data_IF_808736531095
#
_entry.id   IF_808736531095
#
_cell.length_a   1.000
_cell.length_b   1.000
_cell.length_c   1.000
_cell.angle_alpha   90.00
_cell.angle_beta   90.00
_cell.angle_gamma   90.00
#
_symmetry.space_group_name_H-M   'P 1'
#
loop_
_entity.id
_entity.type
_entity.pdbx_description
1 polymer ?
#
# COMPACT_ATOMS: atom_id res chain seq x y z
N UNK A 1 -4.70 -19.35 -4.10
CA UNK A 1 -3.78 -18.11 -4.35
C UNK A 1 -3.29 -17.72 -3.22
N UNK A 2 -1.99 -16.90 -3.22
CA UNK A 2 -1.15 -17.34 -1.93
C UNK A 2 -1.80 -16.89 -0.81
N UNK A 3 -2.33 -15.71 -0.95
CA UNK A 3 -3.63 -15.37 0.58
C UNK A 3 -4.29 -16.84 0.86
N UNK A 4 -4.98 -17.87 0.59
CA UNK A 4 -5.49 -18.90 0.66
C UNK A 4 -4.34 -19.52 1.36
N UNK A 5 -3.15 -19.60 0.79
CA UNK A 5 -1.67 -20.94 1.42
C UNK A 5 -1.79 -19.95 2.48
N UNK A 6 -1.57 -18.87 2.85
CA UNK A 6 -1.31 -17.92 4.00
C UNK A 6 -2.51 -18.03 5.48
N UNK A 7 -3.56 -18.22 4.88
CA UNK A 7 -4.95 -18.67 5.65
C UNK A 7 -4.84 -19.91 5.95
N UNK A 8 -4.45 -20.94 4.94
CA UNK A 8 -5.05 -22.17 5.57
C UNK A 8 -3.56 -22.34 6.48
N UNK A 9 -2.58 -21.87 6.62
CA UNK A 9 -1.31 -22.32 7.75
C UNK A 9 -1.66 -20.97 8.78
N UNK A 10 -2.33 -19.99 8.92
CA UNK A 10 -2.93 -19.42 9.89
C UNK A 10 -3.68 -20.46 10.55
N UNK A 11 -4.67 -20.57 9.71
CA UNK A 11 -5.77 -21.89 10.63
C UNK A 11 -4.59 -23.04 11.26
N UNK A 12 -3.90 -23.47 10.43
CA UNK A 12 -2.95 -24.49 11.22
C UNK A 12 -2.56 -24.04 12.37
N UNK A 13 -1.97 -23.30 12.20
CA UNK A 13 -1.16 -22.26 13.76
C UNK A 13 -2.41 -22.71 14.94
N UNK A 14 -3.09 -22.15 14.46
CA UNK A 14 -4.63 -21.68 15.53
C UNK A 14 -4.92 -23.13 15.65
N UNK A 15 -5.23 -24.30 14.85
CA UNK A 15 -5.60 -25.76 15.73
C UNK A 15 -4.43 -26.28 16.49
N UNK A 16 -3.09 -26.26 16.12
CA UNK A 16 -1.98 -26.55 16.95
C UNK A 16 -2.02 -26.47 18.41
N UNK A 17 -1.91 -25.07 18.36
CA UNK A 17 -2.40 -24.53 19.52
C UNK A 17 -3.27 -24.81 20.65
N UNK A 18 -4.31 -24.82 20.22
CA UNK A 18 -5.64 -25.22 20.88
C UNK A 18 -6.57 -23.56 20.67
N UNK A 19 -6.16 -22.57 19.75
CA UNK A 19 -6.62 -21.39 19.95
C UNK A 19 -8.39 -21.17 19.35
N UNK A 20 -8.44 -20.40 19.28
CA UNK A 20 -9.96 -20.53 18.85
C UNK A 20 -10.11 -20.00 17.15
N UNK A 21 -10.30 -20.73 16.80
CA UNK A 21 -10.10 -20.87 14.96
C UNK A 21 -11.53 -20.62 14.35
N UNK A 22 -12.69 -20.23 14.96
CA UNK A 22 -13.57 -20.32 14.19
C UNK A 22 -14.57 -19.44 15.12
N UNK A 23 -15.76 -18.63 14.56
CA UNK A 23 -17.00 -18.35 15.40
C UNK A 23 -18.23 -18.50 14.66
N UNK A 24 -19.13 -18.05 15.85
CA UNK A 24 -21.04 -18.58 15.01
C UNK A 24 -21.26 -16.63 15.03
N UNK A 25 -22.57 -17.22 14.47
CA UNK A 25 -23.63 -15.99 14.56
C UNK A 25 -23.86 -15.33 16.29
N UNK A 26 -23.87 -16.08 17.00
CA UNK A 26 -24.23 -16.08 18.19
C UNK A 26 -23.33 -15.81 19.63
N UNK A 27 -22.12 -15.18 18.97
CA UNK A 27 -20.69 -15.15 19.76
C UNK A 27 -20.73 -13.74 20.29
N UNK A 28 -20.64 -13.95 22.02
CA UNK A 28 -20.48 -12.66 22.31
C UNK A 28 -19.67 -11.63 22.20
N UNK A 29 -19.81 -10.47 22.28
CA UNK A 29 -18.44 -9.22 21.91
C UNK A 29 -17.03 -10.11 22.78
N UNK A 30 -17.23 -10.44 23.97
CA UNK A 30 -15.70 -11.16 24.23
C UNK A 30 -15.38 -12.40 23.23
N UNK A 31 -16.37 -13.12 22.93
CA UNK A 31 -15.57 -14.20 22.47
C UNK A 31 -15.13 -14.10 20.92
N UNK A 32 -15.51 -12.91 20.57
CA UNK A 32 -15.22 -12.63 19.23
C UNK A 32 -13.91 -11.61 19.24
N UNK A 33 -13.34 -10.69 20.76
CA UNK A 33 -12.38 -10.18 20.73
C UNK A 33 -11.52 -10.92 20.91
N UNK A 34 -11.95 -12.07 21.65
CA UNK A 34 -10.77 -12.93 21.71
C UNK A 34 -10.13 -13.67 20.67
N UNK A 35 -10.92 -14.37 19.85
CA UNK A 35 -10.91 -15.17 18.88
C UNK A 35 -10.20 -14.40 17.27
N UNK A 36 -10.57 -12.83 17.44
CA UNK A 36 -9.72 -11.62 16.59
C UNK A 36 -8.36 -11.64 17.19
N UNK A 37 -7.84 -11.66 18.54
CA UNK A 37 -6.68 -10.87 19.12
C UNK A 37 -5.73 -13.14 18.86
N UNK A 38 -6.40 -14.02 18.97
CA UNK A 38 -5.86 -15.52 18.68
C UNK A 38 -5.43 -15.34 17.00
N UNK A 39 -6.62 -15.08 15.99
CA UNK A 39 -5.90 -14.68 14.98
C UNK A 39 -4.80 -13.82 14.94
N UNK A 40 -5.08 -12.52 14.98
CA UNK A 40 -3.91 -11.80 15.32
C UNK A 40 -2.72 -12.24 15.37
N UNK A 41 -2.69 -12.92 16.37
CA UNK A 41 -1.39 -13.85 17.20
C UNK A 41 -0.97 -14.75 15.90
N UNK A 42 -1.87 -15.94 15.69
CA UNK A 42 -1.14 -16.57 14.60
C UNK A 42 -1.14 -16.08 13.53
N UNK A 43 -1.64 -14.93 12.98
CA UNK A 43 -1.36 -14.06 11.51
C UNK A 43 0.33 -14.11 11.97
N UNK A 44 0.65 -13.22 12.76
CA UNK A 44 2.10 -12.79 13.27
C UNK A 44 2.89 -13.81 12.96
N UNK A 45 2.75 -14.84 14.24
CA UNK A 45 3.71 -15.88 13.91
C UNK A 45 3.79 -16.84 12.32
N UNK A 46 2.60 -16.62 12.25
CA UNK A 46 2.41 -17.45 10.60
C UNK A 46 3.48 -16.48 9.25
N UNK A 47 3.69 -15.24 9.96
CA UNK A 47 4.27 -14.07 8.56
C UNK A 47 5.58 -14.80 8.86
N UNK A 48 6.15 -13.94 10.42
CA UNK A 48 7.02 -14.45 11.23
C UNK A 48 7.84 -16.08 10.36
N UNK A 49 7.44 -16.76 10.52
CA UNK A 49 7.49 -18.50 9.66
C UNK A 49 7.98 -17.92 8.15
N UNK A 50 7.35 -17.32 7.98
CA UNK A 50 7.43 -17.56 6.23
C UNK A 50 8.18 -16.55 5.87
N UNK A 51 8.50 -15.22 6.64
CA UNK A 51 9.76 -14.67 6.49
C UNK A 51 10.84 -15.62 7.02
N UNK A 52 11.20 -16.35 7.81
CA UNK A 52 12.35 -17.20 7.93
C UNK A 52 12.62 -18.53 7.17
N UNK A 53 11.40 -19.27 6.37
CA UNK A 53 11.37 -19.48 5.55
C UNK A 53 11.77 -18.88 4.27
N UNK A 54 12.17 -17.71 3.97
CA UNK A 54 11.94 -16.81 2.95
C UNK A 54 11.25 -17.00 1.67
N UNK A 55 9.72 -17.27 2.02
CA UNK A 55 8.91 -17.01 1.30
C UNK A 55 8.20 -15.66 0.50
N UNK A 56 9.28 -15.01 0.08
CA UNK A 56 9.25 -14.08 -0.52
C UNK A 56 8.00 -13.43 -1.45
N UNK A 57 8.09 -14.34 -2.42
CA UNK A 57 7.06 -14.81 -3.58
C UNK A 57 5.72 -14.79 -3.17
N UNK A 58 5.79 -15.41 -2.00
CA UNK A 58 4.34 -15.47 -1.52
C UNK A 58 3.53 -14.68 -0.52
N UNK A 59 4.93 -13.71 0.28
CA UNK A 59 4.38 -12.77 1.04
C UNK A 59 4.07 -11.86 0.46
N UNK A 60 5.35 -11.44 -0.41
CA UNK A 60 4.81 -10.01 -1.46
C UNK A 60 3.69 -10.33 -2.22
N UNK A 61 2.99 -11.50 -2.55
CA UNK A 61 1.70 -11.93 -3.40
C UNK A 61 1.11 -11.48 -2.52
N UNK A 62 0.92 -12.27 -1.35
CA UNK A 62 -0.51 -11.47 -0.28
C UNK A 62 -0.46 -10.02 0.03
N UNK A 63 0.65 -9.38 -0.04
CA UNK A 63 0.63 -7.66 0.20
C UNK A 63 0.21 -7.25 -0.82
N UNK A 64 0.28 -7.07 -1.98
CA UNK A 64 -0.06 -7.33 -3.35
C UNK A 64 -1.96 -7.42 -3.96
N UNK A 65 -2.31 -8.70 -2.88
CA UNK A 65 -3.64 -8.88 -3.17
C UNK A 65 -4.35 -8.19 -2.09
N UNK A 66 -3.57 -6.90 -1.27
CA UNK A 66 -4.50 -5.88 -0.23
C UNK A 66 -5.37 -6.81 0.75
N UNK A 67 -5.20 -8.02 1.53
CA UNK A 67 -6.07 -8.67 1.92
C UNK A 67 -6.01 -8.34 3.35
N UNK A 68 -4.72 -7.74 3.36
CA UNK A 68 -4.36 -7.47 4.79
C UNK A 68 -4.32 -6.02 4.79
N UNK A 69 -4.19 -4.79 6.06
CA UNK A 69 -4.29 -3.56 5.92
C UNK A 69 -2.37 -3.03 5.90
N UNK A 70 -2.25 -2.37 5.09
CA UNK A 70 -0.75 -1.97 4.92
C UNK A 70 -0.07 -1.59 5.89
N UNK A 71 -0.61 -1.23 6.95
CA UNK A 71 0.13 -0.99 8.52
C UNK A 71 0.62 -2.30 8.62
N UNK A 72 -0.51 -3.28 8.67
CA UNK A 72 -0.20 -4.96 9.63
C UNK A 72 0.53 -5.95 8.69
N UNK A 73 0.76 -5.70 7.32
CA UNK A 73 1.80 -6.52 6.59
C UNK A 73 2.46 -6.16 5.59
N UNK A 74 2.15 -5.02 4.38
CA UNK A 74 2.90 -5.01 3.75
C UNK A 74 4.08 -3.53 4.53
N UNK A 75 3.98 -3.18 5.19
CA UNK A 75 4.94 -2.21 5.66
C UNK A 75 6.00 -2.99 6.75
N UNK A 76 5.63 -3.76 7.56
CA UNK A 76 6.47 -4.74 7.93
C UNK A 76 6.75 -5.54 7.04
N UNK A 77 6.89 -6.36 6.00
CA UNK A 77 7.47 -6.65 5.22
C UNK A 77 8.68 -5.64 3.95
N UNK A 78 8.08 -4.52 3.86
CA UNK A 78 8.78 -3.85 3.45
C UNK A 78 10.34 -3.28 4.15
N UNK A 79 9.92 -3.11 5.56
CA UNK A 79 10.84 -2.92 6.77
C UNK A 79 11.62 -4.15 6.86
N UNK A 80 11.29 -5.09 6.95
CA UNK A 80 12.66 -6.27 6.61
C UNK A 80 12.61 -6.19 5.34
N UNK A 81 12.53 -5.84 4.24
CA UNK A 81 13.57 -6.23 3.09
C UNK A 81 14.64 -5.15 3.14
N UNK A 82 14.29 -3.70 3.55
CA UNK A 82 14.68 -2.54 3.89
C UNK A 82 16.20 -2.72 5.16
N UNK A 83 16.14 -3.24 5.90
CA UNK A 83 16.66 -3.99 7.04
C UNK A 83 18.12 -5.01 6.30
N UNK A 84 17.65 -5.44 5.65
CA UNK A 84 18.07 -7.06 4.99
C UNK A 84 19.04 -6.47 3.74
N UNK A 85 18.85 -4.71 3.79
CA UNK A 85 19.72 -4.43 2.08
C UNK A 85 18.39 -4.97 0.82
N UNK A 86 17.85 -5.90 1.22
CA UNK A 86 16.60 -6.25 -0.53
C UNK A 86 16.11 -5.09 -1.13
N UNK A 87 16.99 -4.61 -1.74
CA UNK A 87 16.63 -3.54 -2.82
C UNK A 87 16.21 -3.90 -3.58
N UNK A 88 16.30 -5.38 -4.03
CA UNK A 88 15.31 -6.33 -5.38
C UNK A 88 13.60 -6.25 -4.96
N UNK A 89 13.61 -6.60 -3.56
CA UNK A 89 12.23 -7.82 -3.10
C UNK A 89 11.86 -6.15 -2.72
N UNK A 90 12.32 -4.84 -2.08
CA UNK A 90 11.79 -4.33 -1.68
C UNK A 90 11.62 -2.86 -2.67
N UNK A 91 11.96 -3.18 -3.77
CA UNK A 91 11.78 -1.89 -5.61
C UNK A 91 10.05 -2.89 -5.91
N UNK A 92 10.08 -4.32 -5.96
CA UNK A 92 8.90 -4.90 -6.36
C UNK A 92 7.95 -4.82 -5.55
N UNK A 93 8.14 -5.02 -4.06
CA UNK A 93 7.23 -4.99 -3.47
C UNK A 93 6.19 -3.38 -3.43
N UNK A 94 7.30 -2.58 -3.16
CA UNK A 94 6.32 -1.04 -2.75
C UNK A 94 6.32 -0.88 -3.84
N UNK A 95 6.79 -0.55 -5.58
CA UNK A 95 6.72 0.45 -6.71
C UNK A 95 5.60 -0.21 -6.99
N UNK A 96 4.58 -2.15 -6.74
CA UNK A 96 3.67 -1.75 -7.18
C UNK A 96 2.60 -0.89 -6.39
N UNK A 97 2.09 -0.87 -5.39
CA UNK A 97 1.17 0.04 -4.60
C UNK A 97 1.47 1.20 -5.26
N UNK A 98 2.30 2.05 -5.08
CA UNK A 98 2.94 3.46 -5.50
C UNK A 98 2.21 3.47 -6.59
N UNK A 99 2.66 2.74 -7.97
CA UNK A 99 1.97 2.55 -9.40
C UNK A 99 0.41 2.49 -9.15
N UNK A 100 0.00 1.70 -8.64
CA UNK A 100 -1.31 1.89 -8.48
C UNK A 100 -2.19 3.10 -8.06
N UNK A 101 -1.36 3.67 -6.88
CA UNK A 101 -1.77 5.28 -6.15
C UNK A 101 -1.77 6.04 -7.36
N UNK A 102 -0.50 6.10 -7.91
CA UNK A 102 -0.46 6.89 -9.07
C UNK A 102 -1.38 6.88 -10.52
N UNK A 103 -1.81 5.65 -10.28
CA UNK A 103 -2.69 5.95 -11.67
C UNK A 103 -4.19 5.67 -11.51
N UNK A 104 -4.62 5.56 -10.16
CA UNK A 104 -6.29 6.38 -9.12
C UNK A 104 -5.59 7.98 -9.55
N UNK A 105 -4.69 8.01 -9.35
CA UNK A 105 -4.64 10.12 -9.22
C UNK A 105 -4.61 10.26 -10.33
N UNK A 106 -3.91 9.79 -11.73
CA UNK A 106 -4.16 10.02 -12.78
C UNK A 106 -5.70 10.15 -13.20
N UNK A 107 -6.25 9.11 -13.08
CA UNK A 107 -7.46 8.85 -13.46
C UNK A 107 -8.22 10.12 -12.91
N UNK A 108 -7.92 10.10 -11.91
CA UNK A 108 -9.22 11.26 -10.96
C UNK A 108 -8.47 12.77 -11.63
N UNK A 109 -7.08 12.84 -12.39
CA UNK A 109 -7.09 14.31 -13.36
C UNK A 109 -7.38 14.44 -14.31
N UNK A 110 -7.26 12.75 -14.85
CA UNK A 110 -8.19 13.13 -16.41
C UNK A 110 -9.90 13.29 -16.07
N UNK A 111 -10.50 12.94 -15.04
CA UNK A 111 -11.27 13.33 -14.12
C UNK A 111 -12.00 15.35 -14.43
N UNK A 112 -11.01 15.59 -13.77
CA UNK A 112 -10.86 16.93 -13.57
C UNK A 112 -10.58 17.61 -14.95
N UNK A 113 -10.06 17.49 -15.59
CA UNK A 113 -10.02 18.02 -17.25
C UNK A 113 -10.67 17.58 -17.75
N UNK A 114 -11.81 17.01 -17.77
CA UNK A 114 -13.05 16.14 -18.01
C UNK A 114 -14.42 17.23 -18.04
N UNK A 115 -14.20 17.62 -16.44
CA UNK A 115 -15.09 18.57 -16.00
C UNK A 115 -15.25 19.82 -15.93
N UNK A 116 -13.63 20.43 -16.13
CA UNK A 116 -13.27 21.79 -16.87
C UNK A 116 -12.16 21.32 -17.82
N UNK A 117 -12.32 22.10 -18.94
CA UNK A 117 -11.08 21.59 -19.77
C UNK A 117 -9.81 22.76 -19.60
N UNK A 118 -10.39 24.38 -19.59
CA UNK A 118 -9.48 25.48 -19.40
C UNK A 118 -9.05 25.60 -17.82
N UNK A 119 -9.18 24.23 -16.94
CA UNK A 119 -8.47 24.12 -15.62
C UNK A 119 -6.83 24.14 -15.68
N UNK A 120 -5.85 25.11 -15.27
CA UNK A 120 -4.68 24.65 -15.49
C UNK A 120 -4.19 24.02 -14.08
N UNK A 121 -2.67 23.38 -14.25
CA UNK A 121 -2.45 22.39 -13.32
C UNK A 121 -2.22 23.38 -11.98
N UNK A 122 -1.83 24.50 -12.04
CA UNK A 122 -1.64 25.85 -11.11
C UNK A 122 -3.16 25.99 -10.43
N UNK A 123 -4.00 25.95 -11.78
CA UNK A 123 -5.28 26.46 -10.87
C UNK A 123 -5.48 25.59 -10.05
N UNK A 124 -5.64 23.85 -10.31
CA UNK A 124 -5.92 22.53 -9.51
C UNK A 124 -5.79 23.12 -8.09
N UNK A 125 -4.24 23.36 -7.93
CA UNK A 125 -3.40 23.16 -7.10
C UNK A 125 -3.50 24.30 -6.21
N UNK A 126 -4.40 25.51 -6.18
CA UNK A 126 -5.04 26.67 -5.91
C UNK A 126 -6.35 26.59 -5.78
N UNK A 127 -7.05 25.47 -5.83
CA UNK A 127 -8.18 25.40 -5.80
C UNK A 127 -8.71 25.50 -3.86
N UNK A 128 -9.91 26.27 -3.54
CA UNK A 128 -10.14 26.15 -2.64
C UNK A 128 -11.54 25.32 -2.23
N UNK A 129 -10.93 24.69 -1.71
CA UNK A 129 -11.23 23.08 -1.35
C UNK A 129 -12.76 23.33 0.23
N UNK A 130 -12.74 24.69 0.93
CA UNK A 130 -12.85 25.06 2.09
C UNK A 130 -14.53 24.99 1.98
N UNK A 131 -14.83 25.84 0.44
CA UNK A 131 -16.43 25.85 0.22
C UNK A 131 -16.91 24.34 -0.18
N UNK A 132 -16.36 23.15 -0.44
CA UNK A 132 -16.90 22.03 -1.14
C UNK A 132 -17.88 21.27 0.16
N UNK A 133 -18.68 20.82 -0.14
CA UNK A 133 -19.23 19.67 1.01
C UNK A 133 -18.91 18.22 0.73
N UNK A 134 -18.41 17.83 1.79
CA UNK A 134 -17.15 16.90 2.14
C UNK A 134 -18.12 15.68 1.67
N UNK A 135 -19.50 15.16 1.67
CA UNK A 135 -20.25 14.46 1.87
C UNK A 135 -20.68 14.50 0.16
N UNK A 136 -20.41 15.45 -0.18
CA UNK A 136 -21.06 15.16 -1.74
C UNK A 136 -19.46 15.15 -3.07
N UNK A 137 -19.70 14.08 -3.71
CA UNK A 137 -18.44 14.11 -5.19
C UNK A 137 -18.31 15.22 -5.65
N UNK A 138 -16.79 15.77 -5.69
CA UNK A 138 -16.40 16.70 -6.12
C UNK A 138 -14.65 16.56 -7.24
N UNK A 139 -14.97 16.30 -8.19
CA UNK A 139 -13.64 15.79 -9.16
C UNK A 139 -12.18 16.48 -8.67
N UNK A 140 -12.28 17.56 -8.04
CA UNK A 140 -11.31 17.82 -7.58
C UNK A 140 -10.65 17.59 -6.05
N UNK A 141 -12.06 17.39 -5.64
CA UNK A 141 -11.55 16.96 -4.13
C UNK A 141 -11.45 15.54 -4.06
N UNK A 142 -11.81 14.79 -4.61
CA UNK A 142 -11.14 13.10 -5.46
C UNK A 142 -10.31 12.89 -5.60
N UNK A 143 -9.53 14.06 -6.43
CA UNK A 143 -8.19 14.17 -6.89
C UNK A 143 -7.19 14.47 -5.85
N UNK A 144 -7.17 15.61 -5.03
CA UNK A 144 -6.24 15.66 -3.61
C UNK A 144 -6.76 14.42 -2.67
N UNK A 145 -7.99 13.60 -2.72
CA UNK A 145 -7.51 12.67 -1.99
C UNK A 145 -6.54 11.07 -2.53
N UNK A 146 -7.09 11.13 -4.00
CA UNK A 146 -5.89 10.40 -4.20
C UNK A 146 -4.55 10.56 -4.41
N UNK A 147 -4.03 12.27 -4.73
CA UNK A 147 -2.90 12.83 -4.95
C UNK A 147 -2.13 12.58 -3.47
N UNK A 148 -2.56 12.73 -2.06
CA UNK A 148 -2.42 12.57 -0.76
C UNK A 148 -1.91 10.95 -0.08
N UNK A 149 -2.53 9.99 -0.82
CA UNK A 149 -2.38 8.56 -0.41
C UNK A 149 -1.71 8.48 -1.44
N UNK A 150 -1.24 8.50 -2.43
CA UNK A 150 -0.05 8.80 -3.44
C UNK A 150 1.03 8.98 -2.93
N UNK A 151 1.23 10.01 -2.15
CA UNK A 151 2.02 10.92 -1.80
C UNK A 151 2.34 10.24 -0.44
N UNK A 152 1.91 9.96 0.25
CA UNK A 152 1.99 9.26 1.68
C UNK A 152 2.27 7.78 1.25
N UNK A 153 2.22 6.57 0.44
CA UNK A 153 3.11 5.86 -0.49
C UNK A 153 4.70 6.13 -0.62
N UNK A 154 4.68 7.29 -1.42
CA UNK A 154 6.21 7.84 -1.87
C UNK A 154 6.92 8.10 -0.56
N UNK A 155 6.25 8.72 0.33
CA UNK A 155 7.21 9.01 1.68
C UNK A 155 7.44 8.10 2.71
N UNK A 156 6.95 7.00 2.86
CA UNK A 156 7.02 6.06 3.94
C UNK A 156 7.90 4.76 2.54
N UNK A 157 8.16 4.98 1.45
CA UNK A 157 9.08 4.81 0.45
C UNK A 157 9.94 5.20 0.63
N UNK A 158 10.61 6.08 0.32
CA UNK A 158 11.50 7.07 0.73
C UNK A 158 12.29 6.91 2.01
N UNK A 159 11.48 6.60 2.92
CA UNK A 159 11.88 6.44 4.71
C UNK A 159 12.83 4.88 4.57
N UNK A 160 11.98 3.75 3.60
CA UNK A 160 12.63 2.77 3.86
C UNK A 160 14.15 2.57 3.05
N UNK A 161 14.43 3.76 1.95
CA UNK A 161 15.31 3.44 1.30
C UNK A 161 16.38 4.59 1.38
N UNK A 162 16.31 5.15 2.85
CA UNK A 162 17.39 6.13 3.25
C UNK A 162 18.80 5.32 3.80
N UNK A 163 18.72 4.41 3.79
CA UNK A 163 19.80 3.47 4.23
C UNK A 163 20.62 2.65 3.03
N UNK A 164 20.18 2.73 2.34
CA UNK A 164 19.70 2.24 1.02
C UNK A 164 21.00 3.28 0.16
N UNK A 165 22.19 2.19 -1.05
CA UNK A 165 22.94 2.62 -1.38
C UNK A 165 22.51 3.22 -2.83
N UNK A 166 21.45 3.04 -3.92
CA UNK A 166 20.99 3.42 -4.83
C UNK A 166 20.58 4.77 -5.16
N UNK A 167 21.33 6.21 -5.21
CA UNK A 167 21.27 7.28 -4.36
C UNK A 167 20.90 7.77 -5.90
N UNK A 168 20.77 7.20 -7.24
CA UNK A 168 20.25 7.50 -8.60
C UNK A 168 18.61 6.80 -8.66
N UNK A 169 18.49 5.87 -8.12
CA UNK A 169 16.99 5.42 -7.61
C UNK A 169 16.33 6.22 -6.88
N UNK A 170 17.15 6.88 -5.48
CA UNK A 170 16.11 7.87 -4.39
C UNK A 170 15.88 8.90 -4.91
N UNK A 171 16.80 9.03 -5.72
CA UNK A 171 16.64 10.69 -7.03
C UNK A 171 15.44 10.73 -7.31
N UNK A 172 15.41 9.13 -8.11
CA UNK A 172 14.39 9.00 -9.03
C UNK A 172 13.05 8.60 -8.45
N UNK A 173 12.83 8.68 -7.33
CA UNK A 173 11.23 8.46 -6.24
C UNK A 173 11.01 9.62 -5.55
N UNK A 174 12.05 10.79 -5.74
CA UNK A 174 11.98 12.24 -4.84
C UNK A 174 11.57 13.10 -6.41
N UNK A 175 11.96 12.89 -7.29
CA UNK A 175 11.47 13.64 -8.41
C UNK A 175 9.81 13.08 -8.71
N UNK A 176 9.75 11.87 -8.82
CA UNK A 176 8.03 11.62 -8.50
C UNK A 176 7.54 11.62 -8.05
N UNK A 177 7.42 12.19 -6.50
CA UNK A 177 6.92 12.83 -5.59
C UNK A 177 6.57 14.37 -5.97
N UNK A 178 7.88 15.08 -6.39
CA UNK A 178 7.87 16.38 -6.73
C UNK A 178 6.62 16.26 -8.13
N UNK A 179 7.01 15.64 -9.05
CA UNK A 179 5.53 15.99 -10.31
C UNK A 179 4.42 15.51 -9.76
N UNK A 180 4.51 14.46 -8.72
CA UNK A 180 2.89 14.15 -8.09
C UNK A 180 2.31 15.60 -7.01
N UNK A 181 3.16 16.14 -6.50
CA UNK A 181 2.75 17.34 -6.01
C UNK A 181 2.39 18.71 -6.81
N UNK A 182 3.33 18.69 -7.80
CA UNK A 182 2.89 19.41 -9.43
C UNK A 182 1.71 19.14 -10.03
N UNK A 183 0.87 17.91 -9.97
CA UNK A 183 0.24 17.61 -10.69
C UNK A 183 0.47 17.51 -12.23
N UNK A 184 2.09 16.86 -12.34
CA UNK A 184 2.56 16.77 -13.40
C UNK A 184 3.28 15.41 -13.66
N UNK A 185 2.56 14.28 -12.95
CA UNK A 185 2.55 13.20 -13.07
C UNK A 185 1.88 12.57 -14.96
N UNK A 186 2.92 11.51 -15.34
CA UNK A 186 2.34 11.22 -16.73
C UNK A 186 2.37 9.72 -16.53
N UNK A 187 1.86 9.51 -17.31
CA UNK A 187 1.79 7.69 -17.87
C UNK A 187 3.37 7.40 -17.87
N UNK A 188 4.39 7.96 -18.52
CA UNK A 188 5.47 7.64 -18.88
C UNK A 188 6.37 7.48 -17.21
N UNK A 189 6.67 8.28 -16.67
CA UNK A 189 6.43 8.12 -15.12
C UNK A 189 6.65 7.21 -14.18
N UNK A 190 5.34 5.96 -14.88
CA UNK A 190 5.35 4.82 -14.09
C UNK A 190 5.74 4.29 -14.65
N UNK A 191 6.43 3.85 -15.75
CA UNK A 191 6.89 3.11 -16.48
C UNK A 191 8.43 2.76 -15.86
N UNK A 192 9.24 3.73 -15.02
CA UNK A 192 10.42 4.12 -14.60
C UNK A 192 10.55 3.54 -13.34
N UNK A 193 8.70 3.19 -12.48
CA UNK A 193 9.08 2.44 -11.59
C UNK A 193 8.26 0.87 -11.89
N UNK A 194 8.29 -0.04 -12.68
CA UNK A 194 8.24 -0.94 -13.06
C UNK A 194 8.52 -2.35 -12.87
N UNK A 195 9.69 -2.24 -11.95
CA UNK A 195 10.40 -3.39 -11.52
C UNK A 195 9.47 -5.02 -11.39
N UNK A 196 10.33 -5.81 -12.10
CA UNK A 196 10.01 -6.90 -12.13
C UNK A 196 10.85 -8.52 -11.88
N UNK A 197 10.56 -8.88 -10.71
CA UNK A 197 11.02 -9.96 -10.39
C UNK A 197 11.36 -11.48 -11.51
#
# INVERSE_FOLDING_TARGET
>A
MSYSKFDTEISKYLKRHQMIYSGTADESFAQTARRLADYKLAKDAVFQQWLDNKKFKELISCAHGRWYPYEEFTLPLAQYFAEQHDLVHLKFLCEHEIRFRLEDTLNCLKRVKEFDTALTNSQILEYDLTHLDPEKYHPIQELFKWQDKAQSRIDSYLELLKDQSDHDYIELIRQLKQKLLQMNVKKSDLKLIKFKI
#
